data_IF_605005724801
#
_entry.id   IF_605005724801
#
_cell.length_a   1.000
_cell.length_b   1.000
_cell.length_c   1.000
_cell.angle_alpha   90.00
_cell.angle_beta   90.00
_cell.angle_gamma   90.00
#
_symmetry.space_group_name_H-M   'P 1'
#
loop_
_entity.id
_entity.type
_entity.pdbx_description
1 polymer ?
#
# COMPACT_ATOMS: atom_id res chain seq x y z
N UNK A 1 -6.39 45.03 3.34
CA UNK A 1 -7.31 43.88 2.75
C UNK A 1 -5.74 42.96 2.72
N UNK A 2 -5.44 43.46 1.29
CA UNK A 2 -4.75 42.81 0.23
C UNK A 2 -2.96 41.87 1.34
N UNK A 3 -2.87 42.26 2.40
CA UNK A 3 -1.38 42.09 3.27
C UNK A 3 -1.81 40.98 3.88
N UNK A 4 -3.41 41.08 4.56
CA UNK A 4 -4.19 40.11 5.43
C UNK A 4 -4.12 39.13 3.96
N UNK A 5 -4.55 38.77 3.30
CA UNK A 5 -4.90 37.94 1.83
C UNK A 5 -3.45 37.02 2.28
N UNK A 6 -2.64 37.66 1.82
CA UNK A 6 -1.23 36.82 1.83
C UNK A 6 -0.50 36.30 2.75
N UNK A 7 -1.03 36.65 3.85
CA UNK A 7 -0.68 36.01 5.44
C UNK A 7 -1.29 34.28 5.27
N UNK A 8 -3.13 34.92 4.88
CA UNK A 8 -3.93 33.74 4.96
C UNK A 8 -3.33 32.66 4.16
N UNK A 9 -2.98 32.78 2.92
CA UNK A 9 -2.20 32.10 1.84
C UNK A 9 -0.95 31.58 2.36
N UNK A 10 -0.24 32.03 2.99
CA UNK A 10 0.73 31.47 3.23
C UNK A 10 0.84 30.60 4.53
N UNK A 11 -0.05 30.92 5.44
CA UNK A 11 -0.26 30.02 6.37
C UNK A 11 -0.99 29.01 6.02
N UNK A 12 -1.79 29.01 5.19
CA UNK A 12 -2.68 27.77 4.26
C UNK A 12 -1.38 26.71 3.89
N UNK A 13 0.17 27.27 3.59
CA UNK A 13 1.01 26.36 2.90
C UNK A 13 1.58 25.63 3.74
N UNK A 14 1.24 26.04 5.09
CA UNK A 14 2.04 25.14 6.03
C UNK A 14 1.12 24.37 7.14
N UNK A 15 -0.08 24.73 6.27
CA UNK A 15 -0.87 22.94 6.97
C UNK A 15 -0.50 21.65 6.91
N UNK A 16 -0.12 20.54 7.66
CA UNK A 16 0.09 19.94 7.60
C UNK A 16 -0.48 18.75 6.95
N UNK A 17 0.20 17.95 5.79
CA UNK A 17 -0.54 17.17 4.67
C UNK A 17 -0.63 15.87 5.90
N UNK A 18 -2.17 15.98 6.11
CA UNK A 18 -2.61 14.27 6.82
C UNK A 18 -2.53 13.19 5.31
N UNK A 19 -1.27 12.69 5.37
CA UNK A 19 -1.20 11.16 4.51
C UNK A 19 -2.28 10.33 5.16
N UNK A 20 -3.77 10.30 4.78
CA UNK A 20 -4.26 9.28 5.34
C UNK A 20 -3.95 8.19 5.27
N UNK A 21 -3.76 7.09 6.31
CA UNK A 21 -3.30 5.90 6.23
C UNK A 21 -4.52 4.73 5.64
N UNK A 22 -4.12 4.51 4.00
CA UNK A 22 -5.24 3.55 3.38
C UNK A 22 -5.39 1.74 4.04
N UNK A 23 -6.03 1.56 3.90
CA UNK A 23 -6.61 0.20 4.09
C UNK A 23 -7.29 -0.20 3.20
N UNK A 24 -6.16 -1.19 2.35
CA UNK A 24 -6.75 -1.91 0.57
C UNK A 24 -7.31 -3.60 1.39
N UNK A 25 -8.36 -3.98 0.61
CA UNK A 25 -9.00 -5.06 0.73
C UNK A 25 -7.92 -6.21 -0.52
N UNK A 26 -7.45 -7.13 -0.05
CA UNK A 26 -6.27 -8.28 -1.57
C UNK A 26 -8.03 -8.46 -1.73
N UNK A 27 -8.05 -8.63 -3.60
CA UNK A 27 -8.73 -9.42 -4.30
C UNK A 27 -8.05 -10.46 -4.65
N UNK A 28 -8.81 -11.88 -4.49
CA UNK A 28 -8.85 -12.90 -5.20
C UNK A 28 -8.19 -12.86 -6.43
N UNK A 29 -9.15 -12.29 -7.39
CA UNK A 29 -8.83 -12.36 -8.40
C UNK A 29 -7.69 -11.78 -9.76
N UNK A 30 -7.13 -10.68 -8.32
CA UNK A 30 -5.71 -10.00 -8.94
C UNK A 30 -4.69 -10.51 -8.48
N UNK A 31 -4.85 -11.38 -7.34
CA UNK A 31 -3.78 -11.05 -6.35
C UNK A 31 -3.32 -12.82 -6.18
N UNK A 32 -1.63 -12.99 -6.21
CA UNK A 32 -1.22 -14.31 -5.92
C UNK A 32 -0.78 -14.47 -5.34
N UNK A 33 -0.96 -15.92 -4.57
CA UNK A 33 0.32 -15.88 -3.42
C UNK A 33 1.47 -17.21 -3.48
N UNK A 34 2.39 -17.05 -4.06
CA UNK A 34 2.81 -17.86 -4.88
C UNK A 34 4.49 -18.55 -3.87
N UNK A 35 4.87 -19.63 -3.47
CA UNK A 35 5.97 -20.21 -3.20
C UNK A 35 6.86 -20.72 -3.61
N UNK A 36 8.37 -21.20 -3.54
CA UNK A 36 9.27 -21.72 -4.65
C UNK A 36 10.17 -22.49 -3.50
N UNK A 37 10.41 -23.88 -3.18
CA UNK A 37 10.61 -24.95 -2.54
C UNK A 37 11.72 -24.83 -3.27
N UNK A 38 12.96 -25.22 -3.07
CA UNK A 38 14.53 -26.24 -3.62
C UNK A 38 14.37 -27.36 -3.07
N UNK A 39 14.08 -28.56 -4.11
CA UNK A 39 14.20 -29.94 -3.67
C UNK A 39 15.43 -30.57 -3.73
N UNK A 40 16.37 -30.87 -2.49
CA UNK A 40 17.69 -30.89 -2.84
C UNK A 40 19.02 -30.72 -3.89
N UNK A 41 18.30 -29.48 -4.42
CA UNK A 41 19.85 -29.05 -5.46
C UNK A 41 19.07 -29.41 -6.70
N UNK A 42 18.45 -30.15 -7.15
CA UNK A 42 18.02 -30.70 -8.04
C UNK A 42 16.90 -30.02 -9.43
N UNK A 43 16.05 -29.79 -8.18
CA UNK A 43 15.27 -28.54 -9.13
C UNK A 43 14.18 -28.15 -7.88
N UNK A 44 13.65 -27.10 -8.55
CA UNK A 44 12.70 -26.15 -8.03
C UNK A 44 10.91 -26.76 -7.86
N UNK A 45 10.05 -26.99 -6.61
CA UNK A 45 8.77 -27.13 -6.69
C UNK A 45 8.23 -25.81 -6.53
N UNK A 46 7.46 -25.14 -7.57
CA UNK A 46 6.21 -24.06 -7.62
C UNK A 46 5.28 -24.68 -7.11
N UNK A 47 4.26 -23.70 -5.98
CA UNK A 47 3.26 -23.77 -6.14
C UNK A 47 2.20 -22.49 -5.38
N UNK A 48 1.02 -22.84 -5.61
CA UNK A 48 0.15 -21.71 -5.30
C UNK A 48 -0.56 -21.79 -3.96
N UNK A 49 -1.05 -20.60 -3.29
CA UNK A 49 -2.52 -20.49 -2.36
C UNK A 49 -3.58 -20.46 -3.09
N UNK A 50 -5.11 -21.26 -3.76
CA UNK A 50 -5.97 -21.04 -4.49
C UNK A 50 -6.90 -19.91 -3.68
N UNK A 51 -6.55 -19.73 -1.96
CA UNK A 51 -7.86 -19.68 -1.20
C UNK A 51 -7.05 -18.74 -0.07
N UNK A 52 -7.33 -16.95 -0.45
CA UNK A 52 -6.51 -16.61 0.74
C UNK A 52 -7.47 -15.37 0.95
N UNK A 53 -7.27 -14.54 2.26
CA UNK A 53 -7.79 -13.34 2.64
C UNK A 53 -7.10 -12.41 3.63
N UNK A 54 -6.90 -11.03 3.09
CA UNK A 54 -6.02 -9.94 3.61
C UNK A 54 -6.28 -8.73 3.70
N UNK A 55 -5.40 -7.91 3.58
CA UNK A 55 -5.90 -6.51 3.89
C UNK A 55 -4.22 -5.75 3.66
N UNK A 56 -4.16 -4.88 2.52
CA UNK A 56 -2.54 -4.04 2.86
C UNK A 56 -2.94 -2.85 3.47
N UNK A 57 -1.90 -2.15 4.21
CA UNK A 57 -2.00 -0.94 5.05
C UNK A 57 -1.05 -0.28 4.15
N UNK A 58 -1.31 0.93 3.55
CA UNK A 58 -0.46 1.80 3.27
C UNK A 58 -0.27 3.31 4.14
N UNK A 59 0.64 3.23 4.75
CA UNK A 59 0.75 4.31 5.45
C UNK A 59 2.06 5.97 4.78
#
# INVERSE_FOLDING_TARGET
MKRILVLIVALAMFAPFDALAQTFTLSPANTSIQFRVKNMGVMNVKGSFEKFKGTVEMD
#
